data_IF_117405187212
#
_entry.id   IF_117405187212
#
_cell.length_a   1.000
_cell.length_b   1.000
_cell.length_c   1.000
_cell.angle_alpha   90.00
_cell.angle_beta   90.00
_cell.angle_gamma   90.00
#
_symmetry.space_group_name_H-M   'P 1'
#
loop_
_entity.id
_entity.type
_entity.pdbx_description
1 polymer ?
#
# COMPACT_ATOMS: atom_id res chain seq x y z
N UNK A 1 18.94 9.54 16.59
CA UNK A 1 18.15 10.13 17.65
C UNK A 1 17.15 11.38 16.84
N UNK A 2 17.50 11.99 16.38
CA UNK A 2 16.80 13.23 15.05
C UNK A 2 15.98 12.75 14.30
N UNK A 3 16.71 11.53 13.26
CA UNK A 3 15.87 11.12 12.38
C UNK A 3 15.13 9.98 13.15
N UNK A 4 15.04 9.04 13.83
CA UNK A 4 13.99 8.47 14.65
C UNK A 4 12.52 9.18 15.15
N UNK A 5 12.57 10.33 16.05
CA UNK A 5 11.90 10.86 16.63
C UNK A 5 10.97 12.26 15.53
N UNK A 6 11.38 12.73 14.25
CA UNK A 6 11.02 12.89 13.04
C UNK A 6 10.15 11.71 12.58
N UNK A 7 10.61 10.78 11.91
CA UNK A 7 9.97 9.69 11.41
C UNK A 7 8.74 8.95 12.11
N UNK A 8 8.94 8.56 13.50
CA UNK A 8 8.21 8.14 14.08
C UNK A 8 7.26 9.08 14.60
N UNK A 9 6.99 10.07 14.73
CA UNK A 9 6.19 11.28 15.22
C UNK A 9 4.88 11.12 13.78
N UNK A 10 5.85 11.30 12.60
CA UNK A 10 4.81 11.17 11.14
C UNK A 10 4.23 9.79 11.34
N UNK A 11 4.77 8.80 11.71
CA UNK A 11 3.73 7.45 11.56
C UNK A 11 2.32 7.48 12.54
N UNK A 12 2.66 8.26 13.52
CA UNK A 12 1.52 8.26 14.14
C UNK A 12 0.32 9.35 14.13
N UNK A 13 1.33 10.27 13.70
CA UNK A 13 -0.28 11.30 13.01
C UNK A 13 -0.64 10.75 11.51
N UNK A 14 -0.03 10.15 10.89
CA UNK A 14 -0.56 8.95 9.39
C UNK A 14 -1.53 8.04 10.16
N UNK A 15 -1.29 7.21 11.22
CA UNK A 15 -1.91 6.24 11.38
C UNK A 15 -3.84 6.71 12.30
N UNK A 16 -3.82 8.40 13.44
CA UNK A 16 -4.48 9.23 13.62
C UNK A 16 -5.14 9.27 12.32
N UNK A 17 -4.97 9.91 11.64
CA UNK A 17 -5.61 10.28 10.17
C UNK A 17 -6.63 9.22 9.54
N UNK A 18 -5.79 8.14 9.60
CA UNK A 18 -6.57 6.67 8.72
C UNK A 18 -7.28 5.65 9.80
N UNK A 19 -7.24 6.38 10.79
CA UNK A 19 -7.58 4.48 11.90
C UNK A 19 -9.06 4.56 12.04
N UNK A 20 -10.32 5.35 11.87
CA UNK A 20 -11.35 5.85 11.68
C UNK A 20 -11.58 5.40 10.74
N UNK A 21 -11.10 4.52 9.29
CA UNK A 21 -11.43 3.64 8.35
C UNK A 21 -11.63 2.28 8.65
N UNK A 22 -10.67 1.95 9.93
CA UNK A 22 -11.06 0.70 10.07
C UNK A 22 -12.39 0.10 10.99
N UNK A 23 -13.02 0.53 11.15
CA UNK A 23 -14.53 0.43 11.85
C UNK A 23 -15.97 1.16 10.69
N UNK A 24 -15.65 2.34 10.28
CA UNK A 24 -16.11 3.20 9.26
C UNK A 24 -16.59 2.34 7.75
N UNK A 25 -15.94 1.83 7.29
CA UNK A 25 -15.70 1.18 6.18
C UNK A 25 -16.37 -0.12 6.36
N UNK A 26 -16.42 -0.99 7.37
CA UNK A 26 -17.25 -2.24 7.22
C UNK A 26 -18.55 -1.60 7.42
N UNK A 27 -19.10 -0.63 8.35
CA UNK A 27 -20.29 0.42 8.12
C UNK A 27 -20.84 0.64 7.07
N UNK A 28 -20.33 1.28 6.40
CA UNK A 28 -20.59 2.12 5.26
C UNK A 28 -20.97 0.98 4.33
N UNK A 29 -19.84 -0.41 3.97
CA UNK A 29 -20.70 -1.50 3.31
C UNK A 29 -21.71 -2.30 3.52
N UNK A 30 -22.17 -2.32 5.19
CA UNK A 30 -23.50 -3.03 5.67
C UNK A 30 -24.06 -2.25 4.90
N UNK A 31 -24.40 -0.93 5.20
CA UNK A 31 -25.24 0.29 5.09
C UNK A 31 -25.60 0.29 3.56
N UNK A 32 -24.34 0.48 2.99
CA UNK A 32 -24.60 0.78 1.23
C UNK A 32 -25.65 -0.59 0.62
N UNK A 33 -24.77 -2.14 1.51
CA UNK A 33 -25.51 -2.94 0.85
C UNK A 33 -27.18 -3.15 1.15
N UNK A 34 -27.80 -2.82 1.95
CA UNK A 34 -29.02 -2.85 3.17
C UNK A 34 -29.79 -1.67 1.86
N UNK A 35 -29.12 -0.36 2.07
CA UNK A 35 -29.63 0.32 1.19
C UNK A 35 -29.92 0.18 -0.30
N UNK A 36 -28.94 -0.19 -1.03
CA UNK A 36 -29.26 -1.08 -2.30
C UNK A 36 -30.08 -2.33 -2.45
N UNK A 37 -29.94 -3.18 -1.66
CA UNK A 37 -31.08 -4.22 -1.39
C UNK A 37 -32.66 -3.36 -1.26
N UNK A 38 -32.86 -2.25 -0.65
CA UNK A 38 -34.22 -1.54 -0.57
C UNK A 38 -34.95 -1.26 -1.55
N UNK A 39 -33.65 -0.50 -2.67
CA UNK A 39 -34.31 0.17 -4.05
C UNK A 39 -34.20 -0.94 -4.47
N UNK A 40 -33.40 -1.26 -5.24
CA UNK A 40 -33.53 -2.37 -6.27
C UNK A 40 -34.03 -4.10 -6.16
N UNK A 41 -33.81 -4.58 -5.18
CA UNK A 41 -34.18 -5.56 -4.70
C UNK A 41 -32.81 -6.97 -4.34
N UNK A 42 -33.06 -8.10 -3.62
CA UNK A 42 -31.80 -8.36 -3.53
C UNK A 42 -31.01 -9.33 -4.54
N UNK A 43 -31.58 -9.99 -5.41
CA UNK A 43 -30.45 -10.34 -6.29
C UNK A 43 -30.20 -9.55 -7.05
N UNK A 44 -30.53 -8.47 -7.52
CA UNK A 44 -29.67 -7.38 -8.47
C UNK A 44 -28.26 -6.93 -7.53
N UNK A 45 -28.57 -6.57 -6.50
CA UNK A 45 -27.93 -6.08 -5.52
C UNK A 45 -26.63 -6.83 -5.32
N UNK A 46 -26.75 -8.25 -5.15
CA UNK A 46 -25.77 -9.30 -4.94
C UNK A 46 -25.16 -9.65 -5.42
N UNK A 47 -25.51 -9.50 -7.01
CA UNK A 47 -24.59 -9.47 -8.51
C UNK A 47 -23.75 -8.52 -8.43
N UNK A 48 -24.29 -7.37 -7.79
CA UNK A 48 -23.03 -5.82 -7.80
C UNK A 48 -21.93 -6.44 -6.75
N UNK A 49 -22.35 -6.63 -5.44
CA UNK A 49 -21.98 -7.06 -4.56
C UNK A 49 -20.69 -7.66 -5.06
N UNK A 50 -21.26 -9.28 -5.58
CA UNK A 50 -20.27 -10.18 -5.94
C UNK A 50 -19.33 -9.27 -6.58
N UNK A 51 -19.66 -8.74 -7.81
CA UNK A 51 -18.38 -8.50 -8.71
C UNK A 51 -17.41 -7.31 -7.78
N UNK A 52 -18.25 -6.64 -6.75
CA UNK A 52 -17.37 -5.59 -6.15
C UNK A 52 -16.25 -6.29 -5.19
N UNK A 53 -16.88 -7.50 -4.17
CA UNK A 53 -15.78 -7.92 -3.80
C UNK A 53 -14.90 -8.97 -4.56
N UNK A 54 -15.24 -9.43 -5.84
CA UNK A 54 -14.22 -9.83 -6.74
C UNK A 54 -12.79 -9.12 -7.23
N UNK A 55 -13.38 -7.61 -7.38
CA UNK A 55 -12.72 -6.40 -8.08
C UNK A 55 -11.38 -5.85 -6.94
N UNK A 56 -12.18 -5.89 -5.52
CA UNK A 56 -11.46 -6.16 -3.89
C UNK A 56 -10.40 -6.85 -4.05
N UNK A 57 -10.87 -8.43 -4.34
CA UNK A 57 -9.96 -9.57 -4.33
C UNK A 57 -8.97 -9.18 -5.13
N UNK A 58 -9.09 -8.90 -6.63
CA UNK A 58 -7.92 -8.46 -7.78
C UNK A 58 -7.20 -7.60 -6.77
N UNK A 59 -7.55 -6.45 -6.67
CA UNK A 59 -7.01 -4.94 -6.31
C UNK A 59 -5.55 -5.55 -5.34
N UNK A 60 -6.33 -6.56 -3.95
CA UNK A 60 -4.96 -6.85 -2.76
C UNK A 60 -4.39 -7.86 -3.66
N UNK A 61 -4.58 -8.18 -4.54
CA UNK A 61 -3.19 -9.10 -5.07
C UNK A 61 -2.38 -8.90 -6.19
N UNK A 62 -3.13 -7.49 -6.59
CA UNK A 62 -2.13 -6.43 -7.47
C UNK A 62 -1.24 -5.50 -5.88
N UNK A 63 -1.76 -5.11 -5.71
CA UNK A 63 -0.97 -4.47 -3.99
C UNK A 63 -0.13 -5.64 -3.13
N UNK A 64 -0.74 -6.43 -3.37
CA UNK A 64 0.98 -7.36 -3.07
C UNK A 64 1.80 -7.82 -3.73
N UNK A 65 1.76 -8.10 -4.67
CA UNK A 65 2.66 -7.88 -6.14
C UNK A 65 2.83 -6.58 -6.02
N UNK A 66 2.56 -5.38 -6.14
CA UNK A 66 3.67 -4.06 -5.89
C UNK A 66 4.41 -4.04 -4.35
N UNK A 67 4.28 -4.49 -3.49
CA UNK A 67 4.96 -4.36 -2.20
C UNK A 67 5.58 -5.37 -2.50
N UNK A 68 5.85 -6.51 -2.92
CA UNK A 68 6.80 -7.06 -3.14
C UNK A 68 7.70 -6.65 -4.23
N UNK A 69 7.62 -6.58 -5.40
CA UNK A 69 7.99 -5.31 -6.24
C UNK A 69 9.09 -4.29 -6.05
N UNK A 70 8.15 -3.63 -4.88
CA UNK A 70 8.76 -2.41 -4.04
C UNK A 70 10.17 -2.62 -3.11
N UNK A 71 10.03 -3.73 -2.20
CA UNK A 71 10.95 -4.15 -1.79
C UNK A 71 12.53 -4.82 -2.94
N UNK A 72 12.14 -5.47 -3.84
CA UNK A 72 13.13 -5.82 -4.84
C UNK A 72 13.54 -4.47 -5.32
N UNK A 73 12.80 -3.59 -5.88
CA UNK A 73 13.70 -2.44 -6.23
C UNK A 73 14.66 -1.46 -5.29
N UNK A 74 14.15 -1.40 -3.94
CA UNK A 74 14.75 -0.98 -3.14
C UNK A 74 16.32 -1.89 -2.53
N UNK A 75 15.98 -2.84 -2.73
CA UNK A 75 17.54 -4.28 -2.52
C UNK A 75 18.48 -3.63 -4.15
N UNK A 76 17.86 -3.65 -5.36
CA UNK A 76 18.70 -3.58 -6.41
C UNK A 76 19.22 -1.72 -6.38
N UNK A 77 18.42 -0.60 -5.73
CA UNK A 77 18.81 0.62 -6.05
C UNK A 77 19.99 0.68 -4.42
N UNK A 78 20.05 -0.16 -3.61
CA UNK A 78 20.67 -0.37 -2.45
C UNK A 78 21.77 -1.14 -2.95
N UNK A 79 22.29 -1.99 -3.86
CA UNK A 79 23.41 -2.35 -4.25
C UNK A 79 23.81 -1.25 -5.22
N UNK A 80 23.35 -0.98 -6.01
CA UNK A 80 23.64 -0.03 -6.76
C UNK A 80 24.67 0.80 -6.43
N UNK A 81 23.72 1.81 -5.66
CA UNK A 81 24.54 2.73 -4.24
C UNK A 81 25.99 2.00 -3.81
N UNK A 82 25.84 0.91 -3.63
CA UNK A 82 26.70 0.17 -2.61
C UNK A 82 28.22 0.04 -3.78
N UNK A 83 27.93 -0.35 -4.64
CA UNK A 83 29.13 -0.38 -5.94
C UNK A 83 29.65 0.76 -5.92
N UNK A 84 28.47 2.15 -6.22
CA UNK A 84 28.78 3.30 -6.81
C UNK A 84 30.07 4.28 -5.67
N UNK A 85 29.46 3.54 -4.27
CA UNK A 85 30.35 3.58 -3.26
C UNK A 85 31.50 3.50 -2.95
N UNK A 86 32.06 2.19 -3.44
CA UNK A 86 33.01 1.71 -3.49
C UNK A 86 34.12 1.95 -4.76
N UNK A 87 33.74 2.08 -5.57
CA UNK A 87 34.17 2.96 -6.65
C UNK A 87 34.38 4.20 -6.63
N UNK A 88 34.08 4.80 -5.78
CA UNK A 88 34.14 6.05 -5.51
C UNK A 88 35.20 6.42 -4.52
N UNK A 89 35.27 5.50 -3.48
CA UNK A 89 36.32 5.06 -2.18
C UNK A 89 37.87 4.79 -3.46
N UNK A 90 37.51 3.67 -3.89
CA UNK A 90 38.53 3.27 -5.04
C UNK A 90 39.01 4.06 -5.85
N UNK A 91 38.54 5.51 -6.07
CA UNK A 91 38.43 5.96 -7.53
C UNK A 91 39.89 6.29 -8.10
N UNK A 92 40.96 6.39 -7.50
CA UNK A 92 42.87 6.28 -7.90
C UNK A 92 42.61 4.67 -8.51
N UNK A 93 42.44 3.63 -8.28
CA UNK A 93 43.09 2.97 -9.04
C UNK A 93 41.94 2.08 -10.15
N UNK A 94 40.69 2.89 -10.34
CA UNK A 94 40.08 2.83 -11.24
C UNK A 94 40.71 4.10 -12.79
N UNK A 95 41.12 5.08 -12.50
CA UNK A 95 41.74 6.48 -12.94
C UNK A 95 43.61 5.73 -13.78
N UNK A 96 44.38 5.06 -12.62
CA UNK A 96 45.40 4.64 -13.07
C UNK A 96 45.37 3.67 -13.59
N UNK A 97 44.21 2.67 -13.91
CA UNK A 97 44.33 1.47 -15.17
C UNK A 97 43.33 1.22 -16.42
N UNK A 98 42.66 2.88 -16.13
CA UNK A 98 41.83 3.28 -17.64
C UNK A 98 40.86 2.41 -17.22
N UNK A 99 40.07 2.08 -15.81
CA UNK A 99 38.81 1.14 -15.90
C UNK A 99 37.34 1.44 -15.94
N UNK A 100 37.77 3.09 -16.11
CA UNK A 100 36.19 4.04 -16.14
C UNK A 100 35.45 3.20 -17.50
N UNK A 101 35.51 3.13 -18.50
CA UNK A 101 34.42 2.28 -19.20
C UNK A 101 33.99 0.86 -18.58
N UNK A 102 34.72 0.09 -18.07
CA UNK A 102 34.20 -1.02 -17.32
C UNK A 102 33.38 -1.00 -16.16
N UNK A 103 33.91 0.43 -15.03
CA UNK A 103 32.91 0.73 -14.40
C UNK A 103 31.72 1.39 -14.82
N UNK A 104 31.29 2.03 -15.47
CA UNK A 104 30.65 2.89 -16.24
C UNK A 104 29.69 1.39 -16.50
N UNK A 105 30.36 0.59 -17.30
CA UNK A 105 29.08 -0.81 -18.44
C UNK A 105 28.58 -1.48 -17.06
N UNK A 106 29.10 -1.71 -16.00
CA UNK A 106 28.85 -2.50 -14.73
C UNK A 106 27.55 -1.28 -13.88
N UNK A 107 27.67 -0.33 -13.58
CA UNK A 107 26.42 0.45 -13.29
C UNK A 107 25.77 0.78 -14.06
N UNK A 108 25.70 0.43 -15.42
CA UNK A 108 24.82 0.87 -16.31
C UNK A 108 23.44 -0.62 -15.85
N UNK A 109 24.63 -1.66 -16.56
CA UNK A 109 23.83 -3.24 -16.37
C UNK A 109 22.58 -3.36 -15.37
N UNK A 110 23.48 -2.54 -14.18
CA UNK A 110 22.66 -2.73 -12.80
C UNK A 110 21.58 -1.53 -12.88
N UNK A 111 21.54 -0.98 -13.76
CA UNK A 111 20.84 0.25 -13.99
C UNK A 111 19.58 -0.30 -14.30
N UNK A 112 19.68 -1.30 -15.44
CA UNK A 112 18.58 -1.53 -16.86
C UNK A 112 17.76 -2.47 -15.90
N UNK A 113 18.93 -3.25 -15.10
CA UNK A 113 17.69 -3.76 -14.54
C UNK A 113 17.06 -3.68 -13.29
N UNK A 114 17.51 -2.78 -12.63
CA UNK A 114 16.15 -1.84 -11.73
C UNK A 114 15.15 -1.13 -12.80
N UNK A 115 15.51 -0.59 -13.38
CA UNK A 115 14.60 0.32 -14.46
C UNK A 115 13.72 -0.69 -15.28
N UNK A 116 13.73 -1.96 -15.60
CA UNK A 116 12.57 -2.87 -15.68
C UNK A 116 12.04 -3.37 -14.95
N UNK A 117 12.49 -3.31 -13.90
CA UNK A 117 11.79 -3.99 -12.74
C UNK A 117 10.71 -2.33 -12.33
N UNK A 118 11.36 -1.30 -12.24
CA UNK A 118 10.49 -0.08 -12.14
C UNK A 118 9.25 -0.09 -13.72
N UNK A 119 9.72 -0.48 -14.54
CA UNK A 119 8.54 -0.19 -15.37
C UNK A 119 7.44 -1.39 -15.41
N UNK A 120 7.88 -2.48 -14.91
CA UNK A 120 6.71 -3.81 -14.76
C UNK A 120 6.13 -3.05 -13.30
N UNK A 121 6.46 -2.53 -12.24
CA UNK A 121 5.82 -2.21 -11.10
C UNK A 121 4.66 -0.95 -12.07
N UNK A 122 5.01 0.10 -12.40
CA UNK A 122 4.80 0.76 -13.18
C UNK A 122 3.26 0.42 -14.21
N UNK A 123 3.65 -0.67 -14.91
CA UNK A 123 2.74 -1.06 -15.71
C UNK A 123 1.42 -1.93 -14.48
N UNK A 124 1.92 -2.36 -13.18
CA UNK A 124 1.03 -3.12 -12.81
C UNK A 124 -0.05 -2.37 -11.21
N UNK A 125 0.87 -1.01 -11.84
CA UNK A 125 -0.04 0.10 -11.12
C UNK A 125 -0.86 1.10 -11.87
N UNK A 126 -0.49 1.03 -12.76
CA UNK A 126 -1.85 1.17 -13.90
C UNK A 126 -2.57 0.33 -13.76
N UNK A 127 -2.57 -0.98 -14.34
CA UNK A 127 -3.65 -1.47 -14.08
C UNK A 127 -4.26 -1.85 -13.11
N UNK A 128 -3.80 -1.59 -11.82
CA UNK A 128 -4.88 -1.42 -10.43
C UNK A 128 -5.46 -0.27 -10.17
N UNK A 129 -4.80 0.99 -10.70
CA UNK A 129 -5.60 2.29 -11.05
C UNK A 129 -6.50 2.20 -12.27
N UNK A 130 -6.41 1.17 -13.38
CA UNK A 130 -7.37 1.41 -14.08
C UNK A 130 -8.19 0.48 -13.48
N UNK A 131 -8.62 -0.86 -12.84
CA UNK A 131 -9.48 -1.40 -12.32
C UNK A 131 -9.87 -0.35 -10.97
N UNK A 132 -9.50 0.27 -10.42
CA UNK A 132 -10.56 1.03 -9.26
C UNK A 132 -11.13 1.87 -10.44
N UNK A 133 -11.04 2.42 -11.21
CA UNK A 133 -11.86 3.53 -12.01
C UNK A 133 -12.88 2.73 -12.53
N UNK A 134 -12.58 1.56 -13.48
CA UNK A 134 -13.34 0.70 -14.21
C UNK A 134 -14.51 -0.25 -13.11
N UNK A 135 -14.33 -0.18 -11.71
CA UNK A 135 -15.22 -0.88 -10.69
C UNK A 135 -16.49 -0.58 -10.64
N UNK A 136 -16.58 0.70 -10.57
CA UNK A 136 -18.39 1.38 -10.43
C UNK A 136 -18.99 0.82 -12.06
N UNK A 137 -18.27 1.46 -12.52
CA UNK A 137 -19.42 0.98 -14.33
C UNK A 137 -19.43 -0.34 -14.31
N UNK A 138 -18.53 -0.77 -14.16
CA UNK A 138 -18.62 -2.62 -14.40
C UNK A 138 -19.48 -3.34 -13.27
N UNK A 139 -19.99 -2.96 -12.39
CA UNK A 139 -20.48 -2.91 -10.92
C UNK A 139 -22.28 -2.40 -11.49
N UNK A 140 -22.02 -1.33 -12.17
CA UNK A 140 -23.06 -0.88 -12.41
C UNK A 140 -23.99 -1.62 -13.45
N UNK A 141 -23.10 -2.08 -14.65
CA UNK A 141 -23.00 -2.88 -15.84
C UNK A 141 -23.73 -4.26 -15.47
N UNK A 142 -23.18 -4.80 -14.52
CA UNK A 142 -23.66 -6.17 -13.53
C UNK A 142 -25.16 -6.32 -13.40
N UNK A 143 -25.38 -5.02 -12.20
CA UNK A 143 -26.78 -4.83 -11.33
C UNK A 143 -27.78 -4.25 -12.72
N UNK A 144 -27.51 -4.14 -13.70
CA UNK A 144 -28.49 -3.39 -15.02
C UNK A 144 -28.89 -4.29 -15.65
N UNK A 145 -27.76 -5.31 -16.13
CA UNK A 145 -27.66 -6.34 -16.80
C UNK A 145 -28.89 -7.52 -16.34
N UNK A 146 -28.04 -7.65 -15.01
CA UNK A 146 -29.03 -9.18 -14.29
C UNK A 146 -30.82 -8.38 -14.05
N UNK A 147 -31.35 -6.48 -14.40
CA UNK A 147 -32.38 -6.23 -14.27
C UNK A 147 -33.10 -6.76 -15.55
N UNK A 148 -32.36 -6.23 -16.19
CA UNK A 148 -32.50 -6.58 -17.50
C UNK A 148 -32.86 -7.76 -18.04
N UNK A 149 -32.17 -9.06 -17.99
CA UNK A 149 -32.24 -9.99 -17.90
C UNK A 149 -33.97 -10.98 -17.42
N UNK A 150 -34.10 -10.11 -16.06
CA UNK A 150 -34.94 -10.93 -15.46
C UNK A 150 -36.17 -9.80 -15.39
N UNK A 151 -36.68 -9.24 -16.76
CA UNK A 151 -37.90 -8.37 -17.30
C UNK A 151 -37.79 -7.27 -15.63
N UNK A 152 -37.06 -7.17 -14.89
CA UNK A 152 -37.60 -6.45 -13.95
C UNK A 152 -37.72 -5.08 -14.29
N UNK A 153 -39.00 -4.62 -13.49
CA UNK A 153 -39.45 -3.11 -14.07
C UNK A 153 -38.34 -2.37 -12.74
N UNK A 154 -38.22 -1.55 -13.06
CA UNK A 154 -36.75 -0.84 -12.18
C UNK A 154 -36.85 0.66 -12.53
N UNK A 155 -37.14 1.74 -11.94
CA UNK A 155 -37.59 3.02 -12.04
C UNK A 155 -36.04 3.48 -12.19
N UNK A 156 -35.51 4.43 -13.36
CA UNK A 156 -34.75 4.81 -13.86
C UNK A 156 -33.66 5.70 -12.52
N UNK A 157 -34.91 6.42 -11.61
CA UNK A 157 -34.10 7.35 -10.91
C UNK A 157 -33.55 6.05 -9.51
N UNK A 158 -34.00 5.01 -9.29
CA UNK A 158 -33.55 3.69 -8.49
C UNK A 158 -32.26 3.56 -8.71
N UNK A 159 -31.83 2.78 -9.93
CA UNK A 159 -30.88 2.78 -10.46
C UNK A 159 -29.53 3.77 -10.67
N UNK A 160 -30.05 5.31 -10.79
CA UNK A 160 -29.28 6.24 -10.73
C UNK A 160 -28.81 6.42 -9.09
N UNK A 161 -29.85 5.75 -8.24
CA UNK A 161 -29.50 5.95 -6.95
C UNK A 161 -28.15 5.19 -5.85
N UNK A 162 -28.95 3.74 -7.09
CA UNK A 162 -27.94 2.41 -6.17
C UNK A 162 -26.50 2.60 -7.36
N UNK A 163 -26.66 3.20 -8.25
CA UNK A 163 -24.87 3.38 -8.95
C UNK A 163 -24.17 4.62 -8.30
N UNK A 164 -25.06 5.32 -7.41
CA UNK A 164 -24.06 6.04 -6.95
C UNK A 164 -23.39 5.97 -5.64
N UNK A 165 -24.77 4.87 -4.68
CA UNK A 165 -24.01 4.17 -3.94
C UNK A 165 -23.09 3.74 -3.87
N UNK A 166 -22.70 2.54 -4.79
CA UNK A 166 -21.36 1.87 -5.10
C UNK A 166 -20.49 2.57 -4.90
N UNK A 167 -20.55 3.77 -5.83
CA UNK A 167 -19.18 4.78 -6.01
C UNK A 167 -19.10 5.28 -4.64
N UNK A 168 -19.53 5.68 -3.71
CA UNK A 168 -19.42 5.82 -2.25
C UNK A 168 -19.04 4.99 -2.02
N UNK A 169 -19.24 3.59 -1.52
CA UNK A 169 -18.56 2.45 -0.82
C UNK A 169 -17.79 2.43 -1.35
N UNK A 170 -17.37 2.39 -2.72
CA UNK A 170 -15.88 1.77 -3.29
C UNK A 170 -14.78 2.33 -2.53
N UNK A 171 -14.57 3.81 -2.46
CA UNK A 171 -13.21 4.53 -1.94
C UNK A 171 -12.91 4.13 -0.35
N UNK A 172 -14.17 4.20 0.40
CA UNK A 172 -13.40 3.96 1.98
C UNK A 172 -12.75 2.21 1.73
N UNK A 173 -13.90 1.31 1.06
CA UNK A 173 -13.83 -0.19 1.71
C UNK A 173 -12.28 -0.35 0.28
N UNK A 174 -12.32 0.21 -0.74
CA UNK A 174 -11.25 -0.40 -1.38
C UNK A 174 -9.99 0.28 -1.47
N UNK A 175 -9.76 1.53 -0.75
CA UNK A 175 -8.91 2.26 -0.93
C UNK A 175 -8.52 2.70 0.90
N UNK A 176 -9.20 3.29 1.49
CA UNK A 176 -9.05 4.09 2.99
C UNK A 176 -8.56 2.70 3.55
N UNK A 177 -9.82 1.53 4.05
CA UNK A 177 -9.18 0.55 5.06
C UNK A 177 -8.30 -0.02 4.42
N UNK A 178 -7.53 -0.28 3.57
CA UNK A 178 -5.68 -0.98 3.15
C UNK A 178 -5.19 -0.30 3.80
N UNK A 179 -5.49 1.16 3.59
CA UNK A 179 -4.24 1.97 3.99
C UNK A 179 -4.47 2.38 5.75
N UNK A 180 -5.31 2.00 5.98
CA UNK A 180 -5.79 2.11 7.78
C UNK A 180 -4.77 1.06 8.05
N UNK A 181 -5.08 -0.03 7.52
CA UNK A 181 -4.36 -1.36 7.94
C UNK A 181 -3.05 -1.24 8.06
N UNK A 182 -2.56 -0.78 7.10
CA UNK A 182 -1.05 -0.68 6.82
C UNK A 182 -0.53 0.39 7.64
N UNK A 183 -1.14 1.66 7.77
CA UNK A 183 -0.55 2.76 8.68
C UNK A 183 -0.54 1.91 10.52
N UNK A 184 -1.53 1.21 10.56
CA UNK A 184 -1.84 0.51 12.01
C UNK A 184 -0.97 -0.58 12.06
N UNK A 185 -0.46 -1.24 11.07
CA UNK A 185 0.60 -2.63 11.49
C UNK A 185 2.43 -1.83 11.69
N UNK A 186 2.28 -0.61 10.41
CA UNK A 186 3.32 0.09 10.58
C UNK A 186 3.80 0.82 12.05
N UNK A 187 2.50 1.46 12.75
CA UNK A 187 2.75 2.29 13.90
C UNK A 187 3.16 0.85 14.97
N UNK A 188 2.29 -0.25 14.85
CA UNK A 188 2.66 -1.30 15.92
C UNK A 188 4.38 -1.54 15.76
N UNK A 189 4.92 -1.63 14.68
CA UNK A 189 6.36 -2.21 14.70
C UNK A 189 6.86 -1.16 15.15
N UNK A 190 6.53 -0.38 15.37
CA UNK A 190 7.20 1.23 15.27
C UNK A 190 7.16 1.67 17.09
N UNK A 191 5.96 1.02 17.73
CA UNK A 191 5.85 0.84 18.98
C UNK A 191 6.30 0.15 19.91
N UNK A 192 6.78 -1.24 19.18
CA UNK A 192 7.62 -2.15 19.57
C UNK A 192 8.91 -2.21 19.67
N UNK A 193 9.88 -1.48 18.70
CA UNK A 193 10.81 -0.71 18.89
C UNK A 193 11.05 0.31 19.75
N UNK A 194 10.18 0.98 19.78
CA UNK A 194 10.59 2.40 21.21
C UNK A 194 10.48 1.66 21.72
N UNK A 195 9.60 0.82 22.85
CA UNK A 195 9.48 -0.16 23.81
C UNK A 195 10.90 -1.00 24.35
N UNK A 196 11.37 -2.08 22.82
CA UNK A 196 13.10 -2.38 23.28
C UNK A 196 13.97 -1.63 23.36
N UNK A 197 13.92 -0.72 22.60
CA UNK A 197 14.54 0.58 22.93
C UNK A 197 14.83 1.41 24.24
N UNK A 198 13.75 1.37 24.70
CA UNK A 198 13.51 2.57 26.44
C UNK A 198 14.19 1.04 27.36
N UNK A 199 13.88 -0.19 27.03
CA UNK A 199 13.79 -1.31 28.05
C UNK A 199 15.73 -1.29 27.73
N UNK A 200 16.34 -1.43 26.84
CA UNK A 200 17.98 -0.95 27.21
C UNK A 200 18.50 0.02 28.16
N UNK A 201 17.75 1.02 27.55
CA UNK A 201 18.31 2.56 28.00
C UNK A 201 18.06 2.13 29.92
N UNK A 202 17.22 1.14 30.53
CA UNK A 202 16.68 1.15 31.63
C UNK A 202 17.70 0.37 32.12
N UNK A 203 18.25 -0.72 31.81
CA UNK A 203 19.19 -2.00 32.14
C UNK A 203 20.64 -1.03 32.03
N UNK A 204 20.92 -0.11 31.18
CA UNK A 204 22.33 0.86 31.14
C UNK A 204 22.31 1.79 32.37
N UNK A 205 21.31 2.09 32.74
CA UNK A 205 21.09 2.73 34.03
C UNK A 205 21.24 2.15 35.05
N UNK A 206 20.75 1.30 35.79
CA UNK A 206 20.55 0.20 36.64
C UNK A 206 21.75 -0.69 36.57
N UNK A 207 22.96 -0.92 35.75
CA UNK A 207 24.36 -0.91 35.85
C UNK A 207 24.83 -0.34 36.40
N UNK A 208 25.27 -0.35 37.92
CA UNK A 208 26.56 0.40 38.72
C UNK A 208 27.26 0.60 37.55
N UNK A 209 27.92 2.03 37.50
CA UNK A 209 29.23 2.34 37.00
C UNK A 209 30.31 1.27 37.99
N UNK A 210 30.98 0.42 37.46
CA UNK A 210 32.24 -0.02 38.05
C UNK A 210 33.26 0.80 38.07
N UNK A 211 33.17 1.96 38.27
CA UNK A 211 34.17 3.27 38.49
C UNK A 211 34.62 3.42 39.58
N UNK A 212 33.82 3.18 41.00
CA UNK A 212 34.06 3.04 42.22
C UNK A 212 34.88 2.18 43.06
N UNK A 213 35.62 1.35 42.20
CA UNK A 213 36.19 -0.07 43.33
C UNK A 213 37.73 0.36 43.13
N UNK A 214 38.27 1.71 42.52
CA UNK A 214 40.08 1.88 43.10
C UNK A 214 39.72 3.51 43.72
N UNK A 215 39.45 3.16 45.05
CA UNK A 215 39.63 4.67 45.57
C UNK A 215 40.29 3.87 47.33
#
# INVERSE_FOLDING_TARGET
>A
MINLVGTDATRFFDCSMYFHFLWEAPIEFLSGLYLIYSIIGFLPALCGYLLFIFVILVQIICSRTLSEYHDNIAKCADKRIQVLSEMTNAFHIVKMNNWEDLAEKRVNSMREHEFSTIRKTYLIRALNMGLFVAATLSISLATIGYIWLTNGSVVSIDIFTAISFYGVIRTPVASYMPIAIEKTLHLRMTVKRIDELLQQSEQQTLEPSNADQYQ
#
